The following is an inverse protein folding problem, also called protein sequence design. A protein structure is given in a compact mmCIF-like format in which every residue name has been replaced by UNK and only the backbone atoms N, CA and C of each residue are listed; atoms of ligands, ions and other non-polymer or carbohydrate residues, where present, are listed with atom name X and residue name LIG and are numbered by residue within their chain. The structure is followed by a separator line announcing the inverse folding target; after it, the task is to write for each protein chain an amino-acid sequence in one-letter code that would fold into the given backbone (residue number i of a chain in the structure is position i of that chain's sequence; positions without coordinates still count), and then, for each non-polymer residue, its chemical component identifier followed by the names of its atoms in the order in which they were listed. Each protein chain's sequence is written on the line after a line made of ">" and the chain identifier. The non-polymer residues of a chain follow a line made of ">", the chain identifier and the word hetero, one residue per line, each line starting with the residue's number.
data_IF_019370346223
#
_entry.id   IF_019370346223
#
_cell.length_a   1.000
_cell.length_b   1.000
_cell.length_c   1.000
_cell.angle_alpha   90.00
_cell.angle_beta   90.00
_cell.angle_gamma   90.00
#
_symmetry.space_group_name_H-M   'P 1'
#
loop_
_entity.id
_entity.type
_entity.pdbx_description
1 polymer ?
#
# COMPACT_ATOMS: atom_id res chain seq x y z
N UNK A 1 61.14 55.42 -23.73
CA UNK A 1 60.19 54.76 -22.36
C UNK A 1 59.91 53.52 -22.93
N UNK A 2 60.22 52.28 -22.20
CA UNK A 2 59.98 51.28 -21.18
C UNK A 2 58.96 50.37 -21.80
N UNK A 3 58.81 48.91 -22.10
CA UNK A 3 59.93 48.32 -21.25
C UNK A 3 59.85 47.11 -22.13
N UNK A 4 61.05 45.71 -21.79
CA UNK A 4 61.68 44.99 -22.10
C UNK A 4 61.27 43.67 -21.98
N UNK A 5 61.82 42.29 -22.60
CA UNK A 5 62.23 41.07 -22.40
C UNK A 5 61.29 40.29 -22.70
N UNK A 6 61.44 39.58 -23.87
CA UNK A 6 62.87 38.65 -24.17
C UNK A 6 62.78 36.89 -23.89
N UNK A 7 62.17 36.10 -24.59
CA UNK A 7 62.31 34.27 -24.56
C UNK A 7 63.95 34.21 -24.71
N UNK A 8 63.85 32.95 -23.64
CA UNK A 8 64.82 32.17 -23.44
C UNK A 8 64.70 30.40 -23.69
N UNK A 9 64.91 29.59 -24.56
CA UNK A 9 64.62 28.11 -24.46
C UNK A 9 66.07 28.00 -23.90
N UNK A 10 65.81 26.37 -22.78
CA UNK A 10 66.78 26.16 -22.53
C UNK A 10 66.42 24.20 -22.38
N UNK A 11 67.11 23.52 -23.14
CA UNK A 11 67.36 22.13 -22.69
C UNK A 11 67.91 21.59 -21.74
N UNK A 12 67.54 20.53 -20.94
CA UNK A 12 68.06 19.84 -20.09
C UNK A 12 68.01 18.32 -20.31
N UNK A 13 69.17 17.78 -20.42
CA UNK A 13 69.50 16.57 -20.63
C UNK A 13 69.29 15.06 -19.35
N UNK A 14 69.03 14.31 -19.90
CA UNK A 14 68.14 12.89 -18.63
C UNK A 14 69.32 12.32 -17.56
N UNK A 15 69.29 11.94 -16.44
CA UNK A 15 69.86 10.64 -16.01
C UNK A 15 69.47 9.69 -14.66
N UNK A 16 69.15 9.10 -14.58
CA UNK A 16 68.29 7.96 -14.57
C UNK A 16 67.40 7.35 -12.94
N UNK A 17 66.39 6.80 -13.07
CA UNK A 17 65.62 5.89 -11.89
C UNK A 17 66.43 5.17 -10.88
N UNK A 18 65.83 4.91 -9.66
CA UNK A 18 66.01 4.62 -8.62
C UNK A 18 63.85 4.19 -8.33
N UNK A 19 63.68 3.07 -8.17
CA UNK A 19 62.70 2.50 -7.99
C UNK A 19 62.08 2.88 -6.51
N UNK A 20 61.34 3.48 -6.20
CA UNK A 20 60.36 3.72 -5.13
C UNK A 20 58.89 2.77 -5.05
N UNK A 21 58.37 1.73 -5.01
CA UNK A 21 57.79 0.90 -4.47
C UNK A 21 56.56 1.80 -4.09
N UNK A 22 55.45 2.22 -4.31
CA UNK A 22 54.22 3.06 -4.26
C UNK A 22 53.48 1.68 -3.31
N UNK A 23 53.57 1.74 -1.92
CA UNK A 23 52.68 1.35 -0.82
C UNK A 23 51.21 2.16 -1.87
N UNK A 24 50.38 1.31 -1.77
CA UNK A 24 49.04 1.66 -2.16
C UNK A 24 48.08 2.20 -0.67
N UNK A 25 47.12 2.93 -0.63
CA UNK A 25 46.74 3.37 0.83
C UNK A 25 45.69 2.24 1.13
N UNK A 26 45.90 1.62 1.58
CA UNK A 26 44.60 0.86 2.07
C UNK A 26 43.32 1.66 2.38
N UNK A 27 42.67 0.99 1.75
CA UNK A 27 40.80 1.73 2.14
C UNK A 27 40.27 0.86 2.97
N UNK A 28 40.34 1.23 4.15
CA UNK A 28 39.30 0.67 5.08
C UNK A 28 38.31 0.92 4.76
N UNK A 29 36.83 -0.25 3.71
CA UNK A 29 35.75 -0.13 3.66
C UNK A 29 35.20 0.34 4.94
N UNK A 30 34.31 0.86 5.42
CA UNK A 30 33.28 1.91 5.47
C UNK A 30 32.27 0.74 6.15
N UNK A 31 31.76 0.01 6.80
CA UNK A 31 30.82 -0.60 7.15
C UNK A 31 29.53 0.19 6.79
N UNK A 32 28.51 -0.73 5.90
CA UNK A 32 27.69 0.00 5.79
C UNK A 32 26.56 0.63 6.39
N UNK A 33 26.49 1.96 6.91
CA UNK A 33 25.26 1.94 8.18
C UNK A 33 24.14 1.14 8.07
N UNK A 34 23.68 0.74 8.94
CA UNK A 34 22.51 0.26 9.31
C UNK A 34 21.25 0.84 8.99
N UNK A 35 20.60 0.83 7.71
CA UNK A 35 19.24 1.54 7.81
C UNK A 35 18.56 1.65 8.80
N UNK A 36 18.20 2.78 9.34
CA UNK A 36 17.20 3.10 10.66
C UNK A 36 15.57 2.31 10.07
N UNK A 37 15.32 1.01 10.91
CA UNK A 37 14.45 0.10 11.04
C UNK A 37 13.07 1.15 10.38
N UNK A 38 12.96 2.24 11.08
CA UNK A 38 11.24 3.18 10.98
C UNK A 38 12.42 4.34 10.40
N UNK A 39 12.00 5.22 9.36
CA UNK A 39 12.33 6.24 8.52
C UNK A 39 11.61 7.42 8.25
N UNK A 40 11.61 8.41 8.62
CA UNK A 40 10.81 9.34 8.44
C UNK A 40 10.90 9.92 7.14
N UNK A 41 10.28 9.76 5.62
CA UNK A 41 10.77 10.39 4.41
C UNK A 41 10.20 11.45 4.05
N UNK A 42 9.14 12.07 4.04
CA UNK A 42 8.94 13.46 4.27
C UNK A 42 7.87 14.03 5.11
N UNK A 43 7.37 15.33 5.53
CA UNK A 43 5.96 15.65 5.97
C UNK A 43 4.70 14.74 6.02
N UNK A 44 4.28 14.12 7.23
CA UNK A 44 3.61 12.84 6.65
C UNK A 44 3.47 11.72 6.08
N UNK A 45 4.96 11.66 5.82
CA UNK A 45 5.01 10.10 5.33
C UNK A 45 6.35 9.98 6.23
N UNK A 46 5.79 8.38 6.52
CA UNK A 46 7.13 7.78 7.17
C UNK A 46 6.94 6.13 6.44
N UNK A 47 8.37 5.97 6.41
CA UNK A 47 8.84 3.84 5.86
C UNK A 47 8.91 3.11 6.95
N UNK A 48 8.51 2.11 6.96
CA UNK A 48 8.66 1.04 8.00
C UNK A 48 9.41 0.10 6.94
N UNK A 49 10.35 -0.13 7.53
CA UNK A 49 11.38 -1.07 6.68
C UNK A 49 11.64 -2.07 7.59
N UNK A 50 11.36 -2.59 8.85
CA UNK A 50 10.90 -3.93 9.70
C UNK A 50 9.48 -4.84 8.42
N UNK A 51 8.72 -4.04 8.16
CA UNK A 51 7.60 -4.69 7.22
C UNK A 51 7.16 -4.06 6.20
N UNK A 52 7.87 -3.85 4.77
CA UNK A 52 8.26 -3.05 3.30
C UNK A 52 6.85 -2.05 3.81
N UNK A 53 6.40 -1.33 3.99
CA UNK A 53 5.36 -0.55 4.26
C UNK A 53 5.91 0.89 4.15
N UNK A 54 4.23 2.31 3.73
CA UNK A 54 4.84 3.35 3.98
C UNK A 54 2.93 3.69 5.05
N UNK A 55 3.81 4.61 5.89
CA UNK A 55 2.66 5.16 6.53
C UNK A 55 2.57 6.52 6.44
N UNK A 56 1.12 6.76 6.44
CA UNK A 56 0.22 7.86 5.74
C UNK A 56 0.30 8.90 7.23
N UNK A 57 0.57 10.09 7.81
CA UNK A 57 -0.47 10.76 9.04
C UNK A 57 -2.26 10.66 8.28
N UNK A 58 -3.11 10.72 8.72
CA UNK A 58 -4.38 10.70 8.49
C UNK A 58 -5.09 11.34 9.41
N UNK A 59 -6.67 12.18 9.24
CA UNK A 59 -7.71 12.55 9.68
C UNK A 59 -8.83 11.90 9.15
N UNK A 60 -9.92 11.80 9.65
CA UNK A 60 -11.33 10.84 9.77
C UNK A 60 -11.73 12.61 9.02
N UNK A 61 -12.64 12.68 7.59
CA UNK A 61 -12.83 13.89 7.53
C UNK A 61 -14.61 13.13 7.23
N UNK A 62 -15.14 12.92 6.70
CA UNK A 62 -16.35 11.78 5.98
C UNK A 62 -16.67 10.83 7.08
N UNK A 63 -17.38 10.31 7.77
CA UNK A 63 -18.61 9.04 8.35
C UNK A 63 -19.62 8.68 7.60
N UNK A 64 -20.16 8.80 7.13
CA UNK A 64 -21.42 8.45 5.98
C UNK A 64 -22.07 9.16 5.06
N UNK A 65 -22.30 8.86 3.94
CA UNK A 65 -22.39 9.53 2.47
C UNK A 65 -21.82 8.55 1.81
N UNK A 66 -21.89 9.02 0.38
CA UNK A 66 -21.26 8.13 -1.16
C UNK A 66 -19.51 8.81 -1.07
N UNK A 67 -18.98 7.52 -1.74
CA UNK A 67 -17.52 7.51 -1.41
C UNK A 67 -17.06 7.85 -3.42
N UNK A 68 -16.17 9.06 -3.69
CA UNK A 68 -15.28 8.67 -4.27
C UNK A 68 -14.40 8.15 -4.15
N UNK A 69 -13.49 8.54 -2.78
CA UNK A 69 -12.31 8.73 -2.68
C UNK A 69 -12.36 7.55 -1.24
N UNK A 70 -11.41 7.05 -0.61
CA UNK A 70 -11.25 6.67 0.49
C UNK A 70 -10.34 7.60 1.29
N UNK A 71 -8.78 8.61 0.47
CA UNK A 71 -8.56 9.60 1.19
C UNK A 71 -7.83 10.33 0.00
N UNK A 72 -8.14 11.51 0.14
CA UNK A 72 -8.00 13.18 -0.82
C UNK A 72 -6.51 13.92 0.08
N UNK A 73 -6.20 14.45 -0.09
CA UNK A 73 -5.91 15.82 0.07
C UNK A 73 -6.39 16.59 0.64
N UNK A 74 -5.65 17.51 1.27
CA UNK A 74 -6.62 18.86 1.80
C UNK A 74 -6.89 19.80 1.06
N UNK A 75 -8.16 20.37 1.28
CA UNK A 75 -8.59 21.09 0.49
C UNK A 75 -9.22 20.86 -1.05
N UNK A 76 -9.54 19.38 -1.77
CA UNK A 76 -9.44 19.05 -2.26
C UNK A 76 -10.88 18.29 -2.35
N UNK A 77 -11.15 17.21 -1.55
CA UNK A 77 -12.40 16.76 -2.15
C UNK A 77 -12.58 15.63 -0.62
N UNK A 78 -12.78 16.46 0.52
CA UNK A 78 -12.88 16.25 2.15
C UNK A 78 -14.50 15.75 1.82
N UNK A 79 -15.81 16.48 1.62
CA UNK A 79 -16.99 15.84 1.38
C UNK A 79 -17.66 14.67 0.66
N UNK A 80 -16.52 13.75 0.17
CA UNK A 80 -16.38 12.44 -0.67
C UNK A 80 -15.76 11.92 -0.54
N UNK A 81 -14.55 11.56 0.56
CA UNK A 81 -13.42 11.12 1.45
C UNK A 81 -13.31 10.93 2.87
N UNK A 82 -13.55 9.56 3.21
CA UNK A 82 -13.38 9.22 4.34
C UNK A 82 -11.95 9.51 5.40
N UNK A 83 -10.96 9.62 4.41
CA UNK A 83 -9.90 10.34 5.25
C UNK A 83 -9.08 11.61 4.52
N UNK A 84 -8.15 12.09 5.08
CA UNK A 84 -7.76 13.05 4.56
C UNK A 84 -6.11 13.01 4.84
N UNK A 85 -5.31 13.50 3.99
CA UNK A 85 -3.56 12.81 4.13
C UNK A 85 -3.38 14.47 3.60
N UNK A 86 -2.24 14.77 4.49
CA UNK A 86 -1.51 16.06 4.91
C UNK A 86 -0.49 16.01 3.76
N UNK A 87 -0.31 14.93 3.53
CA UNK A 87 1.60 14.41 2.47
C UNK A 87 0.96 14.63 1.22
N UNK A 88 2.13 15.27 0.54
CA UNK A 88 2.17 15.37 -0.87
C UNK A 88 1.91 13.93 -1.58
N UNK A 89 1.00 14.13 -2.40
CA UNK A 89 0.95 12.77 -3.15
C UNK A 89 2.47 12.21 -4.20
N UNK A 90 3.12 13.68 -4.55
CA UNK A 90 4.46 12.87 -4.95
C UNK A 90 5.13 12.08 -4.02
N UNK A 91 5.11 12.38 -2.90
CA UNK A 91 6.37 12.21 -1.42
C UNK A 91 5.74 10.88 -1.47
N UNK A 92 4.14 10.33 -1.42
CA UNK A 92 3.51 8.93 -1.60
C UNK A 92 3.97 8.15 -2.44
N UNK A 93 3.90 8.52 -3.71
CA UNK A 93 4.54 7.70 -5.12
C UNK A 93 5.96 7.30 -4.59
N UNK A 94 6.86 8.06 -4.75
CA UNK A 94 8.45 7.80 -4.13
C UNK A 94 8.61 6.89 -2.99
N UNK A 95 8.04 7.31 -1.54
CA UNK A 95 7.93 6.14 -0.49
C UNK A 95 7.84 5.22 -1.16
N UNK A 96 6.71 4.68 -1.90
CA UNK A 96 6.04 3.74 -2.76
C UNK A 96 7.00 3.01 -2.82
N UNK A 97 7.65 3.58 -3.85
CA UNK A 97 8.96 3.19 -5.49
C UNK A 97 9.65 2.90 -4.36
N UNK A 98 10.42 3.44 -2.94
CA UNK A 98 11.44 2.84 -1.83
C UNK A 98 11.28 1.58 -1.52
N UNK A 99 10.22 1.20 -1.21
CA UNK A 99 9.68 -0.14 -0.41
C UNK A 99 9.63 -0.93 -1.47
N UNK A 100 9.58 -0.43 -3.11
CA UNK A 100 9.57 -1.42 -4.07
C UNK A 100 8.54 -2.24 -4.86
N UNK A 101 7.37 -0.59 -4.16
CA UNK A 101 5.89 -0.98 -5.14
C UNK A 101 6.12 -0.65 -6.69
N UNK A 102 5.76 -1.28 -7.74
CA UNK A 102 5.76 -1.02 -8.69
C UNK A 102 4.57 -0.23 -9.15
N UNK A 103 4.57 1.03 -9.56
CA UNK A 103 3.23 1.31 -10.06
C UNK A 103 2.86 0.70 -11.37
N UNK A 104 1.36 0.82 -11.80
CA UNK A 104 1.52 0.40 -13.51
C UNK A 104 0.43 1.91 -13.59
N UNK A 105 -0.72 1.62 -14.18
CA UNK A 105 -1.20 3.48 -15.00
C UNK A 105 -2.57 3.54 -14.09
N UNK A 106 -3.43 4.34 -14.56
CA UNK A 106 -4.04 4.80 -13.80
C UNK A 106 -5.10 4.59 -15.03
N UNK A 107 -6.64 4.59 -15.08
CA UNK A 107 -7.69 4.75 -15.96
C UNK A 107 -7.55 5.54 -16.80
N UNK A 108 -7.57 5.04 -18.18
CA UNK A 108 -7.71 5.86 -19.25
C UNK A 108 -8.53 5.26 -20.24
N UNK A 109 -8.80 6.25 -21.14
CA UNK A 109 -9.96 5.97 -22.31
C UNK A 109 -8.86 5.47 -23.54
N UNK A 110 -9.27 4.05 -24.22
CA UNK A 110 -8.43 4.07 -25.70
C UNK A 110 -9.72 4.41 -26.70
N UNK A 111 -9.27 5.11 -27.23
CA UNK A 111 -10.31 5.95 -28.03
C UNK A 111 -9.97 5.06 -30.07
N UNK A 112 -9.02 4.33 -29.90
CA UNK A 112 -9.17 3.58 -30.93
C UNK A 112 -9.96 2.11 -30.67
N UNK A 113 -10.19 1.86 -29.62
CA UNK A 113 -11.32 0.66 -29.75
C UNK A 113 -12.49 1.20 -28.85
N UNK A 114 -12.80 2.52 -28.74
CA UNK A 114 -13.78 3.31 -27.79
C UNK A 114 -14.42 2.53 -26.30
N UNK A 115 -13.07 2.31 -25.89
CA UNK A 115 -13.68 1.93 -24.27
C UNK A 115 -12.60 2.66 -22.98
N UNK A 116 -12.92 2.55 -21.99
CA UNK A 116 -11.93 2.23 -21.04
C UNK A 116 -11.27 1.27 -20.66
N UNK A 117 -10.13 1.57 -20.28
CA UNK A 117 -9.03 0.73 -20.15
C UNK A 117 -9.26 0.47 -18.30
N UNK A 118 -9.23 -0.25 -17.70
CA UNK A 118 -8.89 -0.61 -16.26
C UNK A 118 -7.85 0.18 -15.62
N UNK A 119 -7.61 0.31 -14.56
CA UNK A 119 -6.39 0.41 -13.41
C UNK A 119 -5.64 -0.93 -13.47
N UNK A 120 -3.84 -0.22 -13.45
CA UNK A 120 -3.43 -1.28 -13.44
C UNK A 120 -2.16 -1.46 -12.18
N UNK A 121 -1.80 -2.22 -12.02
CA UNK A 121 -0.61 -1.67 -10.57
C UNK A 121 -0.18 -2.96 -10.18
N UNK A 122 0.83 -2.92 -9.01
CA UNK A 122 1.01 -3.68 -8.25
C UNK A 122 0.27 -3.86 -6.77
N UNK A 123 -1.18 -5.16 -6.94
CA UNK A 123 -1.75 -5.14 -5.93
C UNK A 123 -1.57 -4.50 -4.56
N UNK A 124 -2.05 -3.75 -3.69
CA UNK A 124 -2.11 -3.38 -1.94
C UNK A 124 -2.88 -4.05 -1.40
N UNK A 125 -2.23 -4.19 -0.28
CA UNK A 125 -3.07 -3.98 1.17
C UNK A 125 -2.93 -2.69 1.92
N UNK A 126 -4.12 -2.41 2.07
CA UNK A 126 -4.71 -0.73 2.90
C UNK A 126 -5.09 -1.18 4.13
N UNK A 127 -4.49 -0.58 4.94
CA UNK A 127 -5.15 -0.71 6.48
C UNK A 127 -4.72 0.44 7.18
N UNK A 128 -5.83 0.81 8.21
CA UNK A 128 -5.94 2.02 9.26
C UNK A 128 -5.13 1.84 10.38
N UNK A 129 -3.82 2.08 10.79
CA UNK A 129 -3.67 1.71 12.19
C UNK A 129 -3.97 3.41 13.36
N UNK A 130 -4.47 3.00 14.18
CA UNK A 130 -4.98 3.47 15.53
C UNK A 130 -5.24 3.05 17.05
N UNK A 131 -5.67 4.09 17.65
CA UNK A 131 -5.82 3.32 19.03
C UNK A 131 -7.10 3.62 19.01
N UNK A 132 -8.09 2.05 19.21
CA UNK A 132 -8.89 1.56 18.92
C UNK A 132 -9.71 1.23 20.23
N UNK A 133 -11.52 0.92 20.33
CA UNK A 133 -11.59 0.53 21.90
C UNK A 133 -11.37 -0.76 21.83
N UNK A 134 -10.77 -1.91 21.23
CA UNK A 134 -9.78 -3.48 21.37
C UNK A 134 -8.52 -2.90 21.30
N UNK A 135 -8.15 -2.33 21.16
CA UNK A 135 -5.96 -2.02 21.89
C UNK A 135 -5.61 -0.87 20.41
N UNK A 136 -4.51 -0.69 20.36
CA UNK A 136 -3.33 -0.13 19.19
C UNK A 136 -2.87 -1.16 18.57
N UNK A 137 -4.00 -1.58 17.00
CA UNK A 137 -3.93 -2.25 15.91
C UNK A 137 -4.24 -1.77 14.72
N UNK A 138 -4.58 -2.31 13.85
CA UNK A 138 -4.53 -2.11 12.46
C UNK A 138 -5.90 -2.53 12.33
N UNK A 139 -6.62 -1.57 11.19
CA UNK A 139 -8.16 -2.18 10.47
C UNK A 139 -7.81 -2.62 9.33
N UNK A 140 -8.72 -3.34 8.45
CA UNK A 140 -8.80 -3.06 6.82
C UNK A 140 -9.41 -1.75 6.61
N UNK A 141 -9.03 -1.29 5.95
CA UNK A 141 -9.83 -0.27 5.25
C UNK A 141 -11.37 -0.60 4.74
N UNK A 142 -11.52 -1.37 4.43
CA UNK A 142 -12.72 -1.94 3.80
C UNK A 142 -13.96 -2.27 4.97
N UNK A 143 -13.40 -2.34 6.07
CA UNK A 143 -14.27 -2.39 7.16
C UNK A 143 -15.07 -0.81 7.40
N UNK A 144 -14.59 0.21 6.69
CA UNK A 144 -15.07 1.35 6.80
C UNK A 144 -15.88 1.79 5.69
N UNK A 145 -16.16 0.80 4.94
CA UNK A 145 -17.00 1.09 3.44
C UNK A 145 -18.15 -0.08 3.56
N UNK A 146 -19.42 0.40 3.03
CA UNK A 146 -20.17 -0.52 2.50
C UNK A 146 -20.70 0.00 1.39
N UNK A 147 -21.62 -1.26 0.82
CA UNK A 147 -22.18 -1.35 -0.69
C UNK A 147 -23.61 -0.66 -0.59
N UNK A 148 -23.74 0.63 -1.31
CA UNK A 148 -24.47 1.67 -1.76
C UNK A 148 -25.81 0.56 -2.40
N UNK A 149 -25.64 -0.22 -3.70
CA UNK A 149 -26.10 -0.98 -4.46
C UNK A 149 -26.97 -2.17 -3.47
N UNK A 150 -26.39 -2.97 -2.48
CA UNK A 150 -26.45 -4.17 -1.53
C UNK A 150 -26.57 -3.43 0.01
N UNK A 151 -27.15 -2.31 0.82
CA UNK A 151 -26.47 -2.24 2.03
C UNK A 151 -26.53 -3.16 3.12
N UNK A 152 -25.71 -3.07 3.58
CA UNK A 152 -25.39 -4.09 4.89
C UNK A 152 -24.57 -5.55 4.44
N UNK A 153 -24.42 -5.77 3.04
CA UNK A 153 -23.34 -6.69 2.20
C UNK A 153 -22.09 -5.76 2.60
N UNK A 154 -21.29 -7.12 3.22
CA UNK A 154 -19.60 -6.72 3.67
C UNK A 154 -18.99 -6.48 1.70
N UNK A 155 -18.15 -5.76 2.14
CA UNK A 155 -17.14 -5.08 1.60
C UNK A 155 -16.10 -6.16 1.99
N UNK A 156 -15.95 -7.06 1.24
CA UNK A 156 -14.86 -8.20 2.27
C UNK A 156 -13.63 -7.83 1.34
N UNK A 157 -13.64 -7.80 0.05
CA UNK A 157 -12.17 -7.77 -0.28
C UNK A 157 -11.56 -6.33 -1.64
N UNK A 158 -11.66 -5.24 -1.67
CA UNK A 158 -11.37 -4.40 -2.90
C UNK A 158 -10.01 -5.13 -3.51
N UNK A 159 -9.79 -4.61 -4.55
CA UNK A 159 -8.52 -5.24 -5.19
C UNK A 159 -8.10 -3.70 -5.66
N UNK A 160 -7.17 -3.48 -4.65
CA UNK A 160 -6.87 -2.31 -4.46
C UNK A 160 -5.03 -2.27 -5.59
N UNK A 161 -4.97 -1.40 -6.31
CA UNK A 161 -3.75 -1.41 -7.55
C UNK A 161 -2.86 0.23 -7.07
N UNK A 162 -1.27 -0.27 -7.23
CA UNK A 162 -0.78 1.02 -7.03
C UNK A 162 -0.80 1.93 -8.62
N UNK A 163 -1.81 2.14 -8.92
CA UNK A 163 -1.44 3.05 -9.99
C UNK A 163 -0.28 3.99 -10.50
N UNK A 164 -0.47 4.39 -10.13
CA UNK A 164 0.62 5.69 -10.12
C UNK A 164 -0.16 7.40 -10.65
N UNK A 165 0.12 8.16 -11.19
CA UNK A 165 -0.41 9.37 -11.43
C UNK A 165 0.07 9.55 -12.87
N UNK A 166 -1.58 9.97 -13.73
CA UNK A 166 -0.78 10.55 -14.75
C UNK A 166 -0.33 12.06 -15.22
N UNK A 167 0.87 12.42 -15.24
CA UNK A 167 1.56 13.35 -15.28
C UNK A 167 0.20 14.68 -16.34
N UNK A 168 -0.35 15.85 -15.81
CA UNK A 168 -0.97 16.47 -16.33
C UNK A 168 -0.07 17.62 -17.04
N UNK A 169 -0.98 18.65 -18.27
CA UNK A 169 -0.52 19.80 -18.57
C UNK A 169 0.39 20.44 -17.62
N UNK A 170 1.60 20.81 -18.40
CA UNK A 170 2.63 21.45 -17.77
C UNK A 170 3.76 20.65 -16.95
N UNK A 171 3.39 19.02 -16.91
CA UNK A 171 4.08 18.40 -16.43
C UNK A 171 3.97 17.90 -14.72
N UNK A 172 2.65 18.54 -14.47
CA UNK A 172 2.87 18.21 -12.63
C UNK A 172 2.33 16.82 -12.38
N UNK A 173 2.64 16.61 -11.65
CA UNK A 173 2.16 15.27 -11.19
C UNK A 173 0.47 15.37 -10.66
N UNK A 174 -0.37 14.50 -11.58
CA UNK A 174 -1.83 15.09 -11.06
C UNK A 174 -2.67 14.32 -9.98
N UNK A 175 -2.04 13.87 -9.18
CA UNK A 175 -2.27 13.73 -7.58
C UNK A 175 -2.23 14.85 -7.06
N UNK A 176 -1.02 15.35 -7.20
CA UNK A 176 -1.05 16.80 -6.60
C UNK A 176 -1.58 17.79 -6.58
N UNK A 177 -2.34 17.98 -8.23
CA UNK A 177 -2.88 18.76 -8.55
C UNK A 177 -4.64 18.68 -7.87
N UNK A 178 -4.99 17.39 -8.36
CA UNK A 178 -6.26 16.85 -7.82
C UNK A 178 -6.62 16.32 -6.49
N UNK A 179 -5.53 16.18 -5.83
CA UNK A 179 -5.72 15.60 -4.34
C UNK A 179 -6.26 14.23 -4.38
N UNK A 180 -6.01 13.18 -5.35
CA UNK A 180 -6.41 12.04 -5.76
C UNK A 180 -5.72 10.70 -5.21
N UNK A 181 -5.66 10.54 -3.72
CA UNK A 181 -4.80 9.62 -3.21
C UNK A 181 -5.15 8.12 -3.35
N UNK A 182 -6.30 8.29 -2.97
CA UNK A 182 -6.91 6.86 -2.64
C UNK A 182 -8.32 6.83 -3.34
N UNK A 183 -9.00 6.30 -4.37
CA UNK A 183 -10.01 6.44 -5.42
C UNK A 183 -10.83 5.30 -5.14
N UNK A 184 -12.01 5.13 -4.82
CA UNK A 184 -12.86 3.76 -5.56
C UNK A 184 -13.98 4.16 -6.10
N UNK A 185 -13.73 5.77 -7.47
CA UNK A 185 -13.99 5.55 -8.75
C UNK A 185 -12.98 6.04 -9.88
N UNK A 186 -13.08 6.34 -11.05
CA UNK A 186 -12.31 6.51 -11.81
C UNK A 186 -11.81 7.43 -11.79
N UNK A 187 -10.45 7.98 -11.43
CA UNK A 187 -9.96 9.13 -11.83
C UNK A 187 -8.18 9.10 -12.55
N UNK A 188 -8.08 9.50 -13.24
CA UNK A 188 -6.91 9.14 -14.30
C UNK A 188 -6.02 9.90 -13.40
N UNK A 189 -5.82 10.40 -12.35
CA UNK A 189 -5.17 11.20 -11.73
C UNK A 189 -4.94 10.06 -10.17
N UNK A 190 -5.90 9.19 -9.89
CA UNK A 190 -5.79 8.43 -8.97
C UNK A 190 -4.58 7.43 -8.75
N UNK A 191 -3.97 8.01 -7.25
CA UNK A 191 -2.69 7.29 -7.08
C UNK A 191 -2.68 5.55 -6.84
N UNK A 192 -3.56 5.47 -6.20
CA UNK A 192 -4.25 4.40 -5.81
C UNK A 192 -5.55 4.16 -5.96
N UNK A 193 -6.10 3.39 -6.53
CA UNK A 193 -7.22 3.09 -6.98
C UNK A 193 -7.18 1.56 -7.05
N UNK A 194 -8.93 0.88 -7.14
CA UNK A 194 -9.39 -0.21 -7.54
C UNK A 194 -8.75 -0.85 -8.75
N UNK A 195 -8.68 -1.92 -8.97
CA UNK A 195 -8.19 -2.92 -10.43
C UNK A 195 -9.13 -3.13 -11.38
N UNK A 196 -10.06 -2.30 -11.12
CA UNK A 196 -11.85 -2.61 -11.86
C UNK A 196 -12.23 -1.11 -12.65
N UNK A 197 -13.36 -1.06 -13.48
CA UNK A 197 -13.52 0.11 -14.08
C UNK A 197 -14.77 0.77 -13.03
N UNK A 198 -14.34 1.59 -12.03
CA UNK A 198 -15.98 2.25 -11.64
C UNK A 198 -16.23 3.40 -11.64
N UNK A 199 -17.63 4.04 -12.77
CA UNK A 199 -18.01 5.08 -13.16
C UNK A 199 -17.72 6.21 -11.49
N UNK A 200 -17.33 7.34 -11.68
CA UNK A 200 -17.75 8.53 -10.93
C UNK A 200 -18.82 9.61 -11.12
N UNK A 201 -19.81 8.87 -11.87
CA UNK A 201 -21.77 9.52 -12.29
C UNK A 201 -21.48 9.81 -11.11
N UNK A 202 -21.99 10.61 -10.41
CA UNK A 202 -23.01 10.42 -9.16
C UNK A 202 -24.29 9.28 -8.50
N UNK A 203 -24.94 9.02 -9.35
CA UNK A 203 -25.96 8.26 -9.64
C UNK A 203 -25.38 6.64 -9.72
N UNK A 204 -24.56 6.74 -10.04
CA UNK A 204 -23.61 4.90 -10.06
C UNK A 204 -22.69 4.67 -8.87
N UNK A 205 -22.32 5.81 -7.84
CA UNK A 205 -21.32 5.32 -6.55
C UNK A 205 -22.03 4.20 -5.89
N UNK A 206 -21.16 3.46 -5.61
CA UNK A 206 -21.26 2.17 -5.07
C UNK A 206 -20.62 1.73 -4.17
N UNK A 207 -20.39 2.62 -3.38
CA UNK A 207 -19.81 2.73 -2.05
C UNK A 207 -20.18 3.90 -1.16
N UNK A 208 -20.33 3.37 0.14
CA UNK A 208 -20.48 4.53 1.47
C UNK A 208 -19.51 4.76 2.35
N UNK A 209 -19.40 5.14 3.45
CA UNK A 209 -19.32 5.49 4.36
C UNK A 209 -19.69 4.52 5.39
N UNK A 210 -19.24 3.96 6.29
CA UNK A 210 -20.16 3.53 7.09
C UNK A 210 -20.06 3.48 8.97
N UNK A 211 -20.83 4.59 9.12
CA UNK A 211 -20.61 5.34 10.41
C UNK A 211 -20.38 4.12 11.64
N UNK A 212 -20.72 3.01 11.46
CA UNK A 212 -20.49 2.02 12.67
C UNK A 212 -18.91 1.31 12.91
N UNK A 213 -18.45 2.11 11.53
CA UNK A 213 -16.81 1.67 12.03
C UNK A 213 -15.98 2.62 11.86
N UNK A 214 -16.47 3.72 10.88
CA UNK A 214 -15.65 4.86 10.45
C UNK A 214 -15.44 5.83 12.37
N UNK A 215 -14.42 6.03 13.01
CA UNK A 215 -14.06 6.87 14.12
C UNK A 215 -14.83 8.66 13.64
N UNK A 216 -15.00 9.23 14.29
CA UNK A 216 -16.00 10.44 14.60
C UNK A 216 -14.49 10.94 14.02
N UNK A 217 -15.34 12.23 13.09
CA UNK A 217 -14.62 13.35 12.37
C UNK A 217 -13.73 13.95 13.55
N UNK A 218 -12.59 14.22 13.02
CA UNK A 218 -11.44 14.44 13.15
C UNK A 218 -10.20 13.99 13.97
N UNK A 219 -10.68 12.19 14.32
CA UNK A 219 -9.66 11.53 14.68
C UNK A 219 -8.71 11.47 13.92
N UNK A 220 -6.90 10.89 14.36
CA UNK A 220 -6.63 11.19 14.08
C UNK A 220 -6.30 9.54 13.98
N UNK A 221 -5.31 9.52 12.88
CA UNK A 221 -4.93 7.49 12.57
C UNK A 221 -3.89 7.90 11.63
N UNK A 222 -3.25 6.15 11.14
CA UNK A 222 -2.50 6.33 10.23
C UNK A 222 -3.13 5.50 8.77
N UNK A 223 -2.45 6.18 7.70
CA UNK A 223 -2.95 5.00 6.70
C UNK A 223 -1.85 4.26 6.67
N UNK A 224 -2.11 2.66 6.69
CA UNK A 224 -0.93 2.03 5.66
C UNK A 224 -1.05 0.92 4.42
N UNK A 225 0.23 1.39 4.07
CA UNK A 225 0.16 1.14 2.43
C UNK A 225 1.19 0.03 2.13
N UNK A 226 0.95 -1.28 1.73
CA UNK A 226 2.00 -2.33 1.62
C UNK A 226 1.87 -2.73 0.10
N UNK A 227 2.43 -3.63 0.07
CA UNK A 227 2.28 -4.98 -1.06
C UNK A 227 0.95 -5.81 -0.58
N UNK A 228 0.23 -6.42 -1.41
CA UNK A 228 -0.79 -7.16 -1.13
C UNK A 228 0.15 -8.49 -0.43
N UNK A 229 -0.95 -8.38 1.15
CA UNK A 229 -0.71 -9.72 1.97
C UNK A 229 -2.17 -10.74 1.57
N UNK A 230 -1.58 -11.96 1.44
CA UNK A 230 -2.55 -12.83 1.31
C UNK A 230 -2.10 -14.00 1.97
N UNK A 231 -1.53 -14.30 2.94
CA UNK A 231 -1.51 -15.34 3.65
C UNK A 231 -1.03 -14.52 5.46
N UNK A 232 -1.91 -13.94 6.25
CA UNK A 232 -1.38 -13.25 7.59
C UNK A 232 -1.34 -15.07 8.28
N UNK A 233 -0.57 -14.42 9.28
CA UNK A 233 -0.65 -15.52 10.10
C UNK A 233 -1.73 -15.67 11.22
N UNK A 234 -2.29 -16.43 11.14
CA UNK A 234 -4.14 -16.59 11.39
C UNK A 234 -4.13 -17.15 13.25
N UNK A 235 -4.62 -16.25 13.96
CA UNK A 235 -4.14 -16.16 15.44
C UNK A 235 -5.59 -16.20 16.08
N UNK A 236 -6.41 -17.14 16.04
CA UNK A 236 -7.78 -17.54 16.97
C UNK A 236 -7.97 -16.97 18.02
N UNK A 237 -8.58 -16.12 18.68
CA UNK A 237 -8.99 -15.44 19.66
C UNK A 237 -10.10 -16.11 20.28
N UNK A 238 -9.75 -16.66 21.75
CA UNK A 238 -11.19 -17.66 22.70
C UNK A 238 -11.72 -16.47 23.33
N UNK A 239 -13.32 -16.89 24.14
CA UNK A 239 -13.62 -15.69 24.35
C UNK A 239 -13.41 -15.44 26.05
N UNK A 240 -11.97 -16.14 26.33
CA UNK A 240 -11.62 -16.23 27.71
C UNK A 240 -10.21 -15.44 27.62
N UNK A 241 -9.70 -15.14 26.25
CA UNK A 241 -8.63 -14.33 26.01
C UNK A 241 -7.37 -15.38 25.67
N UNK A 242 -7.95 -16.81 25.71
CA UNK A 242 -6.58 -17.86 25.40
C UNK A 242 -6.29 -17.20 23.56
N UNK A 243 -5.31 -18.28 22.97
CA UNK A 243 -4.98 -18.08 22.06
C UNK A 243 -4.66 -19.29 21.18
N UNK A 244 -4.88 -19.79 20.12
CA UNK A 244 -4.88 -20.72 18.94
C UNK A 244 -4.52 -20.11 17.58
N UNK A 245 -3.52 -21.15 17.12
CA UNK A 245 -2.95 -21.25 16.04
C UNK A 245 -3.49 -22.47 15.54
N UNK A 246 -3.77 -22.66 14.29
CA UNK A 246 -5.09 -23.69 13.82
C UNK A 246 -5.84 -24.51 15.14
N UNK A 247 -5.36 -25.72 15.68
CA UNK A 247 -6.00 -26.14 16.68
C UNK A 247 -4.96 -26.53 17.87
N UNK A 248 -4.22 -25.84 17.92
CA UNK A 248 -2.92 -25.46 18.91
C UNK A 248 -2.80 -24.50 19.72
N UNK A 249 -3.51 -24.26 21.16
CA UNK A 249 -3.20 -23.21 22.48
C UNK A 249 -1.65 -22.78 22.41
N UNK A 250 -1.59 -21.00 21.90
CA UNK A 250 -0.33 -21.03 22.70
C UNK A 250 -0.50 -19.68 23.51
N UNK A 251 0.55 -19.64 23.53
CA UNK A 251 0.81 -18.47 24.49
C UNK A 251 0.93 -16.96 23.42
N UNK A 252 1.26 -15.44 24.64
CA UNK A 252 1.02 -14.53 23.42
C UNK A 252 3.01 -14.33 23.05
N UNK A 253 4.10 -14.97 23.78
CA UNK A 253 5.17 -14.86 23.82
C UNK A 253 5.34 -16.09 22.42
N UNK A 254 4.48 -17.52 22.77
CA UNK A 254 4.92 -18.65 20.98
C UNK A 254 4.38 -17.85 20.09
N UNK A 255 3.23 -16.97 19.84
CA UNK A 255 2.29 -16.65 18.72
C UNK A 255 3.57 -15.38 18.30
N UNK A 256 4.44 -14.46 19.15
CA UNK A 256 5.08 -13.44 18.66
C UNK A 256 6.66 -14.35 18.24
N UNK A 257 6.68 -15.17 18.31
CA UNK A 257 8.20 -16.07 18.11
C UNK A 257 7.71 -16.38 16.81
N UNK A 258 6.70 -16.92 16.78
CA UNK A 258 6.26 -17.52 15.30
C UNK A 258 6.42 -16.42 14.37
N UNK A 259 5.79 -15.37 14.46
CA UNK A 259 5.33 -14.22 13.64
C UNK A 259 6.81 -13.57 13.05
N UNK A 260 7.82 -13.45 14.53
CA UNK A 260 9.02 -13.37 14.12
C UNK A 260 9.75 -14.29 12.97
N UNK A 261 9.80 -15.32 12.90
CA UNK A 261 10.66 -16.37 12.84
C UNK A 261 10.23 -16.38 11.36
N UNK A 262 8.68 -16.24 10.51
CA UNK A 262 8.79 -16.27 9.09
C UNK A 262 8.63 -15.08 8.76
N UNK A 263 8.82 -13.61 9.74
CA UNK A 263 9.12 -12.19 8.93
C UNK A 263 10.35 -12.06 8.76
N UNK A 264 11.40 -12.90 9.40
CA UNK A 264 12.89 -12.87 8.68
C UNK A 264 13.64 -13.81 7.85
N UNK A 265 13.31 -14.43 7.98
CA UNK A 265 13.45 -15.25 6.62
C UNK A 265 12.88 -14.88 4.73
N UNK A 266 12.12 -14.10 5.02
CA UNK A 266 12.30 -13.46 3.59
C UNK A 266 13.52 -12.95 2.76
N UNK A 267 13.38 -13.38 1.26
CA UNK A 267 14.24 -13.38 0.55
C UNK A 267 14.10 -11.50 0.35
N UNK A 268 15.18 -10.60 0.64
CA UNK A 268 15.73 -9.54 0.38
C UNK A 268 15.30 -9.29 -1.46
N UNK A 269 14.23 -9.10 -1.90
CA UNK A 269 14.05 -8.72 -3.43
C UNK A 269 14.79 -7.64 -4.15
N UNK A 270 15.69 -8.18 -4.52
CA UNK A 270 15.88 -7.12 -5.79
C UNK A 270 15.26 -8.45 -6.64
N UNK A 271 14.24 -7.97 -7.56
CA UNK A 271 13.78 -8.58 -8.63
C UNK A 271 14.22 -7.78 -9.66
N UNK A 272 14.98 -8.52 -10.27
CA UNK A 272 16.03 -7.83 -11.76
C UNK A 272 14.58 -7.34 -12.37
N UNK A 273 15.06 -5.70 -12.99
CA UNK A 273 13.97 -4.69 -13.59
C UNK A 273 13.15 -5.90 -15.19
N UNK A 274 12.02 -6.11 -15.27
CA UNK A 274 11.51 -6.19 -16.80
C UNK A 274 12.45 -5.67 -17.71
N UNK A 275 12.88 -6.41 -18.64
CA UNK A 275 13.60 -6.40 -20.09
C UNK A 275 12.62 -4.82 -20.10
N UNK A 276 13.25 -4.11 -21.23
CA UNK A 276 12.77 -3.26 -21.82
C UNK A 276 11.50 -3.64 -23.24
N UNK A 277 10.37 -3.66 -23.31
CA UNK A 277 9.41 -4.01 -24.26
C UNK A 277 10.64 -3.06 -25.68
N UNK A 278 10.87 -4.12 -26.77
CA UNK A 278 11.04 -3.77 -27.98
C UNK A 278 10.55 -3.03 -28.59
N UNK A 279 10.64 -1.73 -29.26
CA UNK A 279 9.75 -1.32 -29.70
C UNK A 279 10.15 -1.51 -31.35
N UNK A 280 9.33 -1.85 -32.15
CA UNK A 280 9.37 -2.56 -33.28
C UNK A 280 8.30 -1.98 -34.22
N UNK A 281 8.63 -1.48 -35.41
CA UNK A 281 7.43 -0.83 -36.73
C UNK A 281 6.83 -1.94 -37.38
N UNK A 282 5.87 -2.04 -37.66
CA UNK A 282 4.56 -2.57 -38.41
C UNK A 282 5.36 -2.34 -40.18
N UNK A 283 5.28 -3.41 -40.50
CA UNK A 283 4.71 -3.29 -42.15
C UNK A 283 3.90 -4.09 -42.61
N UNK A 284 2.71 -4.24 -42.87
CA UNK A 284 1.86 -5.10 -44.02
C UNK A 284 1.37 -5.92 -43.92
N UNK A 285 0.01 -6.02 -44.15
CA UNK A 285 -1.01 -7.31 -44.53
C UNK A 285 -0.71 -8.11 -46.37
N UNK A 286 -2.36 -8.65 -46.79
CA UNK A 286 -2.84 -9.44 -46.10
C UNK A 286 -3.26 -10.90 -46.42
N UNK A 287 -4.48 -11.87 -46.50
CA UNK A 287 -4.97 -12.28 -47.05
C UNK A 287 -5.15 -14.25 -46.62
N UNK A 288 -6.54 -14.37 -46.31
CA UNK A 288 -7.21 -15.91 -45.87
C UNK A 288 -6.74 -16.84 -46.13
N UNK A 289 -7.61 -17.92 -46.10
CA UNK A 289 -8.42 -18.81 -44.95
C UNK A 289 -8.30 -20.21 -44.49
N UNK A 290 -9.18 -20.27 -43.33
CA UNK A 290 -9.47 -21.71 -42.88
C UNK A 290 -9.29 -22.95 -42.46
N UNK A 291 -9.40 -23.72 -41.28
CA UNK A 291 -8.97 -24.72 -40.69
C UNK A 291 -9.30 -25.00 -39.33
N UNK A 292 -10.65 -25.68 -39.22
CA UNK A 292 -11.39 -25.67 -38.15
C UNK A 292 -10.59 -26.81 -37.41
N UNK A 293 -10.56 -27.10 -35.85
CA UNK A 293 -10.34 -27.92 -34.73
C UNK A 293 -9.80 -27.64 -33.12
N UNK A 294 -10.46 -28.22 -32.44
CA UNK A 294 -11.18 -27.93 -31.23
C UNK A 294 -10.45 -27.00 -30.11
N UNK A 295 -10.95 -26.20 -29.43
CA UNK A 295 -10.87 -25.96 -28.42
C UNK A 295 -10.80 -26.88 -26.90
N UNK A 296 -9.57 -26.80 -26.62
CA UNK A 296 -9.05 -27.30 -25.32
C UNK A 296 -8.87 -26.05 -24.21
N UNK A 297 -9.54 -25.81 -23.39
CA UNK A 297 -9.78 -25.07 -22.03
C UNK A 297 -8.41 -24.82 -21.58
N UNK A 298 -7.65 -23.95 -21.77
CA UNK A 298 -6.50 -23.49 -21.25
C UNK A 298 -6.76 -22.07 -20.47
N UNK A 299 -7.72 -21.96 -19.20
CA UNK A 299 -7.90 -21.19 -18.29
C UNK A 299 -7.80 -22.07 -16.80
N UNK A 300 -6.58 -23.01 -16.56
CA UNK A 300 -6.31 -23.46 -15.19
C UNK A 300 -4.69 -23.11 -15.09
N UNK A 301 -4.39 -22.04 -14.58
CA UNK A 301 -3.06 -22.21 -13.80
C UNK A 301 -2.38 -23.06 -13.08
N UNK A 302 -1.15 -23.71 -13.62
CA UNK A 302 -0.86 -24.99 -13.05
C UNK A 302 -0.55 -24.20 -11.55
N UNK A 303 -1.12 -25.39 -10.68
CA UNK A 303 -0.91 -25.44 -9.21
C UNK A 303 0.62 -24.39 -9.09
N UNK A 304 1.15 -23.94 -8.58
CA UNK A 304 2.53 -23.31 -7.92
C UNK A 304 2.47 -23.70 -6.72
N UNK A 305 3.70 -24.68 -7.20
CA UNK A 305 4.29 -24.61 -5.28
C UNK A 305 4.29 -23.56 -4.54
N UNK A 306 3.09 -23.70 -3.44
CA UNK A 306 3.22 -22.64 -2.78
C UNK A 306 4.48 -22.10 -1.59
N UNK A 307 4.58 -21.11 -2.25
CA UNK A 307 6.21 -20.80 -2.23
C UNK A 307 6.50 -20.12 -0.78
N UNK A 308 6.40 -20.59 0.08
CA UNK A 308 6.94 -19.90 1.72
C UNK A 308 6.09 -18.65 2.24
N UNK A 309 5.31 -18.80 3.13
CA UNK A 309 4.98 -17.48 3.42
C UNK A 309 5.46 -16.71 4.23
N UNK A 310 5.48 -15.47 3.85
CA UNK A 310 5.85 -14.27 4.30
C UNK A 310 4.96 -13.52 5.36
N UNK A 311 4.96 -14.43 6.61
CA UNK A 311 4.05 -13.73 7.34
C UNK A 311 4.28 -12.22 8.06
N UNK A 312 3.98 -11.13 6.88
CA UNK A 312 4.02 -9.92 7.79
C UNK A 312 2.84 -9.32 8.97
N UNK A 313 2.07 -9.78 8.90
CA UNK A 313 0.77 -9.56 9.51
C UNK A 313 0.10 -11.20 10.45
N UNK A 314 -0.21 -10.57 11.72
CA UNK A 314 -1.25 -11.70 12.48
C UNK A 314 -2.68 -10.79 12.57
N UNK A 315 -3.43 -11.94 11.62
CA UNK A 315 -4.74 -11.52 11.75
C UNK A 315 -5.32 -12.13 13.28
N UNK A 316 -6.23 -11.33 13.83
CA UNK A 316 -6.51 -11.70 15.47
C UNK A 316 -7.93 -11.95 14.49
N UNK A 317 -8.29 -13.46 14.72
CA UNK A 317 -9.77 -13.96 14.38
C UNK A 317 -10.34 -14.34 15.60
N UNK A 318 -11.75 -13.38 16.15
CA UNK A 318 -12.86 -14.03 17.36
C UNK A 318 -12.56 -15.36 16.75
N UNK A 319 -13.45 -16.37 17.62
CA UNK A 319 -13.92 -17.38 17.72
C UNK A 319 -15.63 -17.01 18.98
N UNK A 320 -16.52 -17.09 17.90
CA UNK A 320 -18.00 -16.66 18.31
C UNK A 320 -17.36 -15.30 19.39
N UNK A 321 -18.49 -14.96 19.97
CA UNK A 321 -18.56 -13.36 20.65
C UNK A 321 -17.14 -13.47 21.25
N UNK A 322 -16.18 -12.04 21.01
CA UNK A 322 -15.00 -12.44 21.92
C UNK A 322 -15.30 -10.65 22.29
N UNK A 323 -15.47 -10.19 23.21
CA UNK A 323 -15.62 -8.70 24.02
C UNK A 323 -14.55 -7.79 23.49
N UNK A 324 -14.36 -6.54 23.14
CA UNK A 324 -13.11 -5.45 23.44
C UNK A 324 -11.57 -5.79 23.98
N UNK A 325 -12.95 -5.67 25.49
CA UNK A 325 -11.63 -5.94 26.28
C UNK A 325 -10.94 -7.11 26.60
N UNK A 326 -11.03 -8.30 25.78
CA UNK A 326 -10.48 -9.72 25.81
C UNK A 326 -9.50 -9.08 24.08
N UNK A 327 -9.95 -8.18 23.55
CA UNK A 327 -9.06 -7.99 22.02
C UNK A 327 -7.91 -7.43 22.33
N UNK A 328 -8.53 -6.18 23.43
CA UNK A 328 -7.25 -5.04 24.07
C UNK A 328 -6.64 -6.16 24.63
N UNK A 329 -6.78 -6.74 25.56
CA UNK A 329 -5.70 -7.54 26.36
C UNK A 329 -4.25 -8.21 25.31
N UNK A 330 -5.22 -9.17 24.60
CA UNK A 330 -4.43 -9.99 23.67
C UNK A 330 -3.12 -9.24 22.90
N UNK A 331 -3.89 -7.80 22.19
CA UNK A 331 -3.13 -6.83 21.65
C UNK A 331 -2.03 -6.00 22.32
N UNK A 332 -2.55 -5.97 23.48
CA UNK A 332 -1.31 -5.54 25.05
C UNK A 332 -0.39 -6.53 25.01
N UNK A 333 -0.63 -7.40 25.30
CA UNK A 333 -0.13 -8.69 25.49
C UNK A 333 0.90 -9.37 23.73
N UNK A 334 0.77 -9.62 23.27
CA UNK A 334 1.24 -8.95 21.52
C UNK A 334 2.73 -8.24 21.45
N UNK A 335 1.88 -7.23 22.25
CA UNK A 335 2.99 -6.05 21.78
C UNK A 335 3.98 -6.01 23.06
N UNK A 336 3.90 -6.55 24.04
CA UNK A 336 4.73 -6.33 24.85
C UNK A 336 6.15 -7.71 24.40
N UNK A 337 5.57 -8.66 24.13
CA UNK A 337 6.45 -9.94 23.09
C UNK A 337 6.75 -8.98 21.91
N UNK A 338 6.99 -7.57 21.53
CA UNK A 338 7.65 -7.31 20.62
C UNK A 338 6.60 -7.42 18.74
N UNK A 339 5.53 -7.37 19.02
CA UNK A 339 4.46 -7.16 17.86
C UNK A 339 4.42 -5.97 17.71
N UNK A 340 4.78 -5.33 16.69
CA UNK A 340 3.87 -3.89 17.01
C UNK A 340 2.90 -4.06 16.00
N UNK A 341 2.30 -3.03 16.51
CA UNK A 341 0.73 -2.62 16.21
C UNK A 341 0.34 -2.50 15.32
N UNK A 342 1.39 -1.88 13.95
CA UNK A 342 0.98 -2.64 12.98
C UNK A 342 1.41 -3.34 11.69
N UNK A 343 1.46 -4.69 12.73
CA UNK A 343 1.23 -5.90 12.08
C UNK A 343 0.27 -6.90 12.87
N UNK A 344 -0.52 -6.01 13.37
CA UNK A 344 -1.93 -6.65 14.07
C UNK A 344 -2.91 -6.63 13.62
N UNK A 345 -3.67 -7.40 12.63
CA UNK A 345 -5.22 -6.78 11.91
C UNK A 345 -5.99 -7.51 12.66
N UNK A 346 -7.04 -6.30 12.69
CA UNK A 346 -8.40 -7.00 13.54
C UNK A 346 -9.84 -6.27 12.43
N UNK A 347 -10.05 -7.44 12.22
CA UNK A 347 -11.84 -6.69 11.31
C UNK A 347 -12.91 -6.39 12.63
N UNK A 348 -13.11 -5.35 12.66
CA UNK A 348 -14.05 -4.92 13.73
C UNK A 348 -15.31 -5.26 13.34
N UNK A 349 -15.79 -6.37 12.18
CA UNK A 349 -17.15 -6.39 12.05
C UNK A 349 -17.22 -7.61 12.63
N UNK A 350 -15.87 -8.66 12.64
CA UNK A 350 -16.17 -9.29 13.21
C UNK A 350 -16.14 -9.97 14.88
N UNK A 351 -16.32 -9.25 15.59
CA UNK A 351 -16.55 -8.62 16.80
C UNK A 351 -17.81 -8.65 17.90
N UNK A 352 -18.29 -8.80 18.75
CA UNK A 352 -19.71 -8.64 18.87
C UNK A 352 -20.15 -7.24 19.40
N UNK A 353 -19.25 -6.67 19.86
CA UNK A 353 -19.75 -4.86 20.42
C UNK A 353 -19.16 -4.19 19.34
N UNK A 354 -18.71 -4.47 18.10
CA UNK A 354 -18.54 -3.71 16.85
C UNK A 354 -20.21 -3.37 16.02
N UNK A 355 -20.80 -3.80 16.21
CA UNK A 355 -22.34 -3.57 16.04
C UNK A 355 -22.85 -2.44 16.91
N UNK A 356 -22.45 -1.06 16.80
CA UNK A 356 -22.73 0.13 16.67
C UNK A 356 -23.74 0.69 16.32
N UNK A 357 -25.42 0.53 16.94
CA UNK A 357 -26.39 0.89 16.24
C UNK A 357 -26.50 2.16 15.69
N UNK A 358 -26.87 2.55 14.12
CA UNK A 358 -26.90 3.97 13.76
C UNK A 358 -27.50 4.53 14.91
N UNK A 359 -27.01 5.75 14.38
CA UNK A 359 -27.79 6.81 15.33
C UNK A 359 -29.11 6.80 14.39
N UNK A 360 -30.31 7.13 15.29
CA UNK A 360 -31.70 6.86 15.31
C UNK A 360 -31.78 8.05 13.95
N UNK A 361 -31.53 7.70 12.80
CA UNK A 361 -32.76 9.17 12.04
C UNK A 361 -34.23 8.78 11.67
N UNK A 362 -34.70 9.53 12.44
CA UNK A 362 -36.32 9.50 12.38
C UNK A 362 -36.96 9.51 11.02
N UNK A 363 -37.54 8.30 10.59
CA UNK A 363 -37.79 8.29 9.20
C UNK A 363 -39.39 9.56 9.17
N UNK A 364 -38.56 10.24 7.97
CA UNK A 364 -39.08 11.18 7.38
C UNK A 364 -40.28 10.61 6.96
N UNK A 365 -41.60 11.25 6.94
CA UNK A 365 -42.79 10.68 6.86
C UNK A 365 -43.22 11.18 5.79
N UNK A 366 -43.21 10.79 4.47
CA UNK A 366 -43.87 10.84 2.84
C UNK A 366 -45.04 12.03 3.86
N UNK A 367 -44.89 13.45 3.20
CA UNK A 367 -46.23 14.31 3.01
C UNK A 367 -47.03 14.81 1.88
#
# INVERSE_FOLDING_TARGET
>A
MKYFLALGLGFAAAHPVAARQDAAPSSTSAEPASQPRVSVFADGVTIDWRFPLVELEARVVLRAGPLELLACSPRTREHESILQIPARPLHIFQACGLIGLQPGAPVHYDAANDRWIAPTGQPLTLRVLGSFEFGDVTLPVEAWMTSLKEPGRETRTIPWVFAGSRVVEGGAFGADEDGTIVCVVDFSTALITIGEVHSADDELLWLGADPRYVPKEGTRCRLLVSARIDDPLLLHVLPDGGLRIADKGVTAQDAAARWRRTSESAPTGRSDPPAKPALTPEVSNPATPAGASPQRDRNTPPPGNKTESNWRVIELRPEGQVASAVMRRVSTALAAEGVPPAAMLVDPRSLSDARQSPPGGSPIKPG
#
